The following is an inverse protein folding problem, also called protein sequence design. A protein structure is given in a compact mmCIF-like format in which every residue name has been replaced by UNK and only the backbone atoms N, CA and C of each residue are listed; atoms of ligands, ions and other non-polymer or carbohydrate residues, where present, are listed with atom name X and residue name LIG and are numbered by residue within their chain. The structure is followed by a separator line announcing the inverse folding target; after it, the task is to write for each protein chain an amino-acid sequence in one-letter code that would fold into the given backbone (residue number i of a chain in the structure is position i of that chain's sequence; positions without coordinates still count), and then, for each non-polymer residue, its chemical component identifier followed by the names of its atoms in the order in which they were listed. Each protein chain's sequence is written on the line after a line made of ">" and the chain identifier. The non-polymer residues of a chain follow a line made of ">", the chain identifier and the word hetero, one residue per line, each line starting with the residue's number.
data_IF_028485645400
#
_entry.id   IF_028485645400
#
_cell.length_a   1.000
_cell.length_b   1.000
_cell.length_c   1.000
_cell.angle_alpha   90.00
_cell.angle_beta   90.00
_cell.angle_gamma   90.00
#
_symmetry.space_group_name_H-M   'P 1'
#
loop_
_entity.id
_entity.type
_entity.pdbx_description
1 polymer ?
#
# COMPACT_ATOMS: atom_id res chain seq x y z
N UNK A 1 -3.36 -22.59 21.07
CA UNK A 1 -2.25 -21.60 21.41
C UNK A 1 -1.81 -21.55 22.62
N UNK A 2 -0.63 -22.41 22.95
CA UNK A 2 0.09 -22.63 24.25
C UNK A 2 0.36 -20.87 24.98
N UNK A 3 0.91 -21.17 26.06
CA UNK A 3 2.50 -19.88 26.50
C UNK A 3 2.88 -19.62 25.78
N UNK A 4 3.83 -21.04 25.58
CA UNK A 4 5.27 -21.20 24.76
C UNK A 4 4.81 -20.67 23.23
N UNK A 5 3.73 -21.61 22.72
CA UNK A 5 3.87 -21.08 21.01
C UNK A 5 3.60 -19.45 21.01
N UNK A 6 3.06 -18.68 21.83
CA UNK A 6 3.09 -17.10 22.51
C UNK A 6 4.10 -16.48 22.48
N UNK A 7 4.86 -16.78 23.19
CA UNK A 7 6.09 -16.12 23.53
C UNK A 7 7.58 -16.63 22.50
N UNK A 8 7.23 -17.44 21.56
CA UNK A 8 7.78 -17.88 20.28
C UNK A 8 7.73 -16.75 19.32
N UNK A 9 6.32 -16.35 18.93
CA UNK A 9 5.86 -15.59 18.66
C UNK A 9 6.08 -14.19 18.29
N UNK A 10 5.85 -13.80 19.86
CA UNK A 10 6.49 -12.34 20.74
C UNK A 10 7.94 -12.50 20.34
N UNK A 11 8.42 -13.01 20.53
CA UNK A 11 10.19 -13.32 20.15
C UNK A 11 10.65 -12.61 18.70
N UNK A 12 10.10 -13.47 17.85
CA UNK A 12 10.04 -13.50 16.62
C UNK A 12 10.11 -12.27 16.48
N UNK A 13 8.65 -11.35 16.30
CA UNK A 13 8.03 -10.23 16.00
C UNK A 13 8.35 -9.18 16.46
N UNK A 14 9.65 -9.42 18.17
CA UNK A 14 10.27 -7.97 18.48
C UNK A 14 11.32 -7.80 17.53
N UNK A 15 12.18 -8.58 16.31
CA UNK A 15 13.45 -8.88 16.09
C UNK A 15 13.09 -8.13 14.29
N UNK A 16 13.33 -6.92 14.54
CA UNK A 16 13.42 -6.49 13.51
C UNK A 16 15.05 -6.24 12.25
N UNK A 17 16.05 -7.01 12.43
CA UNK A 17 16.66 -7.17 11.08
C UNK A 17 16.40 -7.21 9.63
N UNK A 18 15.81 -8.38 9.90
CA UNK A 18 15.31 -9.06 8.65
C UNK A 18 14.55 -7.74 7.92
N UNK A 19 13.28 -7.17 8.37
CA UNK A 19 12.66 -6.00 8.51
C UNK A 19 13.83 -4.68 7.70
N UNK A 20 14.36 -4.20 8.32
CA UNK A 20 15.44 -3.27 7.95
C UNK A 20 16.01 -3.42 6.97
N UNK A 21 16.49 -5.07 6.58
CA UNK A 21 17.36 -5.18 5.25
C UNK A 21 16.70 -5.03 4.15
N UNK A 22 15.69 -5.70 4.12
CA UNK A 22 14.41 -5.49 2.95
C UNK A 22 14.04 -4.09 2.81
N UNK A 23 13.74 -3.30 4.25
CA UNK A 23 13.84 -1.68 3.82
C UNK A 23 14.44 -1.58 3.27
N UNK A 24 16.02 -1.52 3.97
CA UNK A 24 16.90 -1.36 2.79
C UNK A 24 17.07 -1.15 1.43
N UNK A 25 16.47 -2.77 0.86
CA UNK A 25 17.14 -3.12 -0.06
C UNK A 25 15.73 -2.57 -0.95
N UNK A 26 14.67 -2.35 -0.56
CA UNK A 26 13.30 -1.52 -1.45
C UNK A 26 13.97 0.05 -1.68
N UNK A 27 14.40 0.85 -1.00
CA UNK A 27 15.01 2.06 -0.82
C UNK A 27 15.86 2.28 -1.85
N UNK A 28 16.92 1.23 -1.97
CA UNK A 28 18.15 1.11 -2.72
C UNK A 28 17.89 0.81 -3.64
N UNK A 29 17.10 -0.56 -4.43
CA UNK A 29 16.47 -0.23 -5.65
C UNK A 29 16.37 0.85 -6.27
N UNK A 30 14.96 1.83 -5.35
CA UNK A 30 14.50 2.96 -6.32
C UNK A 30 15.11 4.10 -6.73
N UNK A 31 16.13 4.23 -5.82
CA UNK A 31 17.27 5.17 -5.38
C UNK A 31 18.50 4.85 -7.28
N UNK A 32 18.76 3.26 -6.88
CA UNK A 32 19.73 3.33 -8.13
C UNK A 32 18.98 3.42 -9.06
N UNK A 33 17.62 3.00 -9.33
CA UNK A 33 16.56 3.31 -10.49
C UNK A 33 16.24 4.75 -10.91
N UNK A 34 16.21 5.73 -10.08
CA UNK A 34 16.55 6.92 -10.21
C UNK A 34 18.15 7.38 -10.71
N UNK A 35 18.77 7.39 -10.22
CA UNK A 35 20.31 7.65 -10.34
C UNK A 35 21.19 7.28 -11.84
N UNK A 36 20.75 5.92 -12.61
CA UNK A 36 21.07 5.48 -13.76
C UNK A 36 20.43 6.08 -14.32
N UNK A 37 19.19 6.87 -14.66
CA UNK A 37 18.47 7.92 -15.59
C UNK A 37 18.70 8.78 -16.03
N UNK A 38 19.43 9.61 -15.50
CA UNK A 38 19.37 11.12 -15.14
C UNK A 38 20.51 11.44 -16.76
N UNK A 39 21.07 10.88 -17.65
CA UNK A 39 21.95 11.42 -18.96
C UNK A 39 21.34 11.16 -20.08
N UNK A 40 19.89 10.52 -19.93
CA UNK A 40 19.50 10.03 -21.71
C UNK A 40 18.16 9.95 -22.07
N UNK A 41 17.14 10.78 -21.47
CA UNK A 41 15.95 10.67 -21.85
C UNK A 41 15.65 10.39 -23.65
N UNK A 42 15.34 9.19 -23.52
CA UNK A 42 15.01 8.93 -24.70
C UNK A 42 13.34 9.16 -25.32
N UNK A 43 12.21 8.93 -26.28
CA UNK A 43 11.48 8.75 -26.95
C UNK A 43 10.50 8.70 -25.52
N UNK A 44 9.80 9.83 -24.80
CA UNK A 44 8.83 9.75 -24.24
C UNK A 44 7.51 9.59 -24.68
N UNK A 45 6.91 8.74 -24.42
CA UNK A 45 5.43 8.40 -24.91
C UNK A 45 4.53 9.00 -23.78
N UNK A 46 3.20 9.83 -24.37
CA UNK A 46 2.37 9.99 -23.56
C UNK A 46 0.92 9.29 -23.98
N UNK A 47 0.72 8.97 -22.43
CA UNK A 47 -1.15 8.15 -22.45
C UNK A 47 -1.99 8.89 -21.42
N UNK A 48 -3.08 8.74 -21.59
CA UNK A 48 -4.25 9.17 -20.30
C UNK A 48 -4.10 8.18 -19.29
N UNK A 49 -4.14 8.19 -18.18
CA UNK A 49 -4.43 7.15 -17.06
C UNK A 49 -4.85 7.97 -15.91
N UNK A 50 -6.49 7.74 -16.27
CA UNK A 50 -7.36 8.20 -15.34
C UNK A 50 -7.96 10.14 -15.48
N UNK A 51 -7.28 10.67 -13.94
CA UNK A 51 -7.05 12.26 -13.95
C UNK A 51 -5.61 12.72 -14.77
N UNK A 52 -4.14 11.50 -14.66
CA UNK A 52 -3.39 11.78 -15.48
C UNK A 52 -3.29 11.81 -16.70
N UNK A 53 -2.01 13.08 -17.12
CA UNK A 53 -0.93 12.43 -18.24
C UNK A 53 -0.01 11.68 -17.66
N UNK A 54 0.18 10.42 -18.03
CA UNK A 54 1.17 9.51 -17.58
C UNK A 54 2.76 9.57 -18.79
N UNK A 55 3.75 10.37 -18.31
CA UNK A 55 4.67 10.25 -19.34
C UNK A 55 5.43 9.03 -18.69
N UNK A 56 5.88 8.20 -20.40
CA UNK A 56 6.43 7.15 -19.98
C UNK A 56 8.01 6.53 -20.73
N UNK A 57 8.70 6.34 -20.47
CA UNK A 57 9.73 6.95 -20.79
C UNK A 57 10.31 4.85 -20.26
N UNK A 58 11.68 4.54 -21.45
CA UNK A 58 12.44 3.41 -20.96
C UNK A 58 13.90 4.67 -20.53
N UNK A 59 14.33 4.05 -18.81
CA UNK A 59 15.79 3.79 -18.49
C UNK A 59 16.26 2.81 -18.26
N UNK A 60 16.96 2.40 -19.46
CA UNK A 60 17.64 1.05 -19.35
C UNK A 60 16.48 0.00 -19.75
N UNK A 61 16.34 -0.65 -19.17
CA UNK A 61 15.45 -2.08 -18.84
C UNK A 61 13.98 -1.88 -18.98
N UNK A 62 14.35 -0.58 -17.43
CA UNK A 62 12.83 0.01 -17.06
C UNK A 62 12.04 0.77 -17.72
N UNK A 63 10.68 0.37 -17.36
CA UNK A 63 9.90 1.00 -17.62
C UNK A 63 9.27 2.36 -16.74
N UNK A 64 9.77 3.58 -16.74
CA UNK A 64 9.18 4.16 -16.21
C UNK A 64 7.70 5.51 -16.40
N UNK A 65 7.23 5.40 -15.32
CA UNK A 65 5.94 6.31 -15.97
C UNK A 65 6.11 7.67 -14.87
N UNK A 66 5.59 8.93 -15.13
CA UNK A 66 5.30 9.97 -14.50
C UNK A 66 3.91 10.14 -14.63
N UNK A 67 3.27 10.34 -13.22
CA UNK A 67 1.93 11.01 -13.94
C UNK A 67 1.72 12.28 -13.17
N UNK A 68 1.31 13.10 -14.73
CA UNK A 68 0.98 14.51 -14.48
C UNK A 68 -0.40 14.68 -14.38
N UNK A 69 -0.24 15.10 -12.77
CA UNK A 69 -1.71 15.75 -12.51
C UNK A 69 -2.40 17.69 -12.58
N UNK A 70 -3.05 17.45 -13.50
CA UNK A 70 -3.53 19.09 -13.52
C UNK A 70 -4.76 19.09 -12.15
N UNK A 71 -3.91 20.24 -11.75
CA UNK A 71 -4.34 21.04 -10.56
C UNK A 71 -4.85 22.21 -10.14
N UNK A 72 -5.84 22.53 -9.43
CA UNK A 72 -5.88 24.13 -9.24
C UNK A 72 -5.36 24.41 -7.93
N UNK A 73 -4.96 26.02 -8.01
CA UNK A 73 -4.25 26.63 -6.73
C UNK A 73 -4.71 26.72 -5.65
N UNK A 74 -5.18 25.50 -5.05
CA UNK A 74 -6.27 25.65 -3.20
C UNK A 74 -5.89 25.02 -2.35
N UNK A 75 -5.91 24.96 -1.25
CA UNK A 75 -5.26 24.71 -0.10
C UNK A 75 -5.85 22.61 0.02
N UNK A 76 -6.93 22.93 -0.59
CA UNK A 76 -7.38 21.78 -1.03
C UNK A 76 -7.41 21.56 -2.45
N UNK A 77 -7.03 20.66 -3.08
CA UNK A 77 -6.72 20.21 -4.48
C UNK A 77 -7.85 19.36 -5.23
N UNK A 78 -8.25 20.06 -6.92
CA UNK A 78 -8.82 19.08 -7.19
C UNK A 78 -8.66 18.73 -8.33
N UNK A 79 -8.48 17.56 -8.66
CA UNK A 79 -7.87 16.42 -9.52
C UNK A 79 -9.09 15.84 -10.34
N UNK A 80 -8.80 16.00 -11.60
CA UNK A 80 -9.53 15.32 -13.00
C UNK A 80 -10.22 14.10 -12.98
N UNK A 81 -10.94 13.38 -12.02
CA UNK A 81 -11.09 11.95 -12.44
C UNK A 81 -12.50 11.55 -12.89
N UNK A 82 -11.98 10.79 -13.48
CA UNK A 82 -13.25 10.20 -14.57
C UNK A 82 -14.09 9.14 -13.41
N UNK A 83 -15.73 9.63 -13.21
CA UNK A 83 -15.89 8.55 -13.05
C UNK A 83 -16.38 6.93 -12.64
N UNK A 84 -16.38 6.47 -12.15
CA UNK A 84 -16.30 4.50 -12.42
C UNK A 84 -18.04 4.33 -12.33
N UNK A 85 -18.17 3.96 -14.02
CA UNK A 85 -19.50 3.73 -14.26
C UNK A 85 -20.42 2.95 -13.07
N UNK A 86 -20.04 2.39 -12.52
CA UNK A 86 -21.17 1.73 -11.34
C UNK A 86 -22.02 2.15 -11.21
N UNK A 87 -21.69 3.61 -10.05
CA UNK A 87 -21.94 4.09 -9.20
C UNK A 87 -22.49 5.72 -9.91
N UNK A 88 -22.81 6.07 -10.79
CA UNK A 88 -22.97 7.34 -11.61
C UNK A 88 -24.37 7.50 -11.95
N UNK A 89 -24.91 8.87 -10.78
CA UNK A 89 -26.01 9.08 -10.74
C UNK A 89 -26.51 9.79 -12.66
N UNK A 90 -27.91 9.28 -12.92
CA UNK A 90 -27.79 9.16 -14.77
C UNK A 90 -27.84 10.48 -15.67
N UNK A 91 -27.94 11.33 -14.56
CA UNK A 91 -27.19 13.02 -15.35
C UNK A 91 -25.81 12.91 -15.40
N UNK A 92 -25.04 12.25 -14.74
CA UNK A 92 -23.29 12.26 -14.50
C UNK A 92 -23.05 11.47 -15.49
N UNK A 93 -23.65 10.29 -16.22
CA UNK A 93 -23.32 9.51 -16.99
C UNK A 93 -22.77 10.75 -18.26
N UNK A 94 -24.05 11.33 -18.86
CA UNK A 94 -23.55 12.41 -20.03
C UNK A 94 -22.26 12.86 -20.11
N UNK A 95 -21.68 13.50 -19.03
CA UNK A 95 -20.15 13.89 -18.92
C UNK A 95 -19.34 13.50 -17.73
N UNK A 96 -19.04 11.95 -17.73
CA UNK A 96 -18.29 11.87 -16.85
C UNK A 96 -16.69 12.46 -16.18
N UNK A 97 -16.09 13.30 -17.71
CA UNK A 97 -14.88 14.32 -17.73
C UNK A 97 -15.42 15.14 -17.23
N UNK A 98 -16.36 15.64 -16.74
CA UNK A 98 -16.53 16.83 -15.98
C UNK A 98 -16.65 17.59 -14.66
N UNK A 99 -16.25 15.71 -13.99
CA UNK A 99 -16.48 15.52 -12.60
C UNK A 99 -14.89 15.25 -11.45
N UNK A 100 -14.51 16.23 -10.78
CA UNK A 100 -13.16 16.11 -9.86
C UNK A 100 -13.40 15.74 -8.52
N UNK A 101 -12.11 15.29 -8.46
CA UNK A 101 -12.26 14.68 -6.66
C UNK A 101 -11.58 15.68 -5.58
N UNK A 102 -11.64 15.81 -4.57
CA UNK A 102 -10.69 16.07 -3.42
C UNK A 102 -9.74 14.85 -3.70
N UNK A 103 -8.52 15.87 -3.42
CA UNK A 103 -7.56 15.12 -3.04
C UNK A 103 -6.47 16.21 -1.88
N UNK A 104 -6.21 15.02 -0.96
CA UNK A 104 -5.38 15.59 0.33
C UNK A 104 -4.00 15.22 0.17
N UNK A 105 -3.38 15.68 -0.97
CA UNK A 105 -1.90 15.28 -0.96
C UNK A 105 -0.75 15.67 0.11
N UNK A 106 -1.22 16.96 0.00
CA UNK A 106 -0.39 17.85 0.83
C UNK A 106 -0.72 17.98 1.90
N UNK A 107 -1.74 17.24 2.53
CA UNK A 107 -2.02 17.49 4.33
C UNK A 107 -1.53 15.69 4.60
N UNK A 108 -1.80 14.83 3.58
CA UNK A 108 -1.18 13.25 3.74
C UNK A 108 0.20 13.72 3.96
N UNK A 109 1.71 14.01 3.36
CA UNK A 109 2.63 14.44 2.99
C UNK A 109 2.94 15.24 3.99
N UNK A 110 2.39 15.98 4.89
CA UNK A 110 2.36 16.76 5.81
C UNK A 110 2.07 16.11 7.02
N UNK A 111 1.19 15.53 7.61
CA UNK A 111 0.97 14.40 8.06
C UNK A 111 2.18 12.78 8.34
N UNK A 112 2.63 12.67 7.40
CA UNK A 112 3.71 11.72 6.95
C UNK A 112 5.03 11.88 7.28
N UNK A 113 5.10 13.19 7.50
CA UNK A 113 6.42 13.83 7.62
C UNK A 113 6.95 13.87 9.41
N UNK A 114 5.98 14.46 9.55
CA UNK A 114 5.85 14.75 11.18
C UNK A 114 6.51 13.66 12.14
N UNK A 115 7.48 14.09 13.17
CA UNK A 115 8.35 12.74 13.46
C UNK A 115 7.11 11.45 14.27
N UNK A 116 6.14 11.99 14.63
CA UNK A 116 5.14 10.95 15.00
C UNK A 116 4.70 10.03 14.20
N UNK A 117 4.56 10.69 12.67
CA UNK A 117 4.05 8.97 11.61
C UNK A 117 5.38 8.71 11.09
N UNK A 118 6.34 9.31 11.49
CA UNK A 118 7.66 8.43 10.61
C UNK A 118 7.84 7.17 10.36
N UNK A 119 7.53 6.62 11.27
CA UNK A 119 7.43 5.11 11.49
C UNK A 119 6.31 4.23 10.68
N UNK A 120 5.37 5.43 10.51
CA UNK A 120 4.62 4.84 9.43
C UNK A 120 4.97 4.25 7.91
N UNK A 121 6.32 4.98 7.53
CA UNK A 121 6.63 4.91 6.00
C UNK A 121 6.94 3.62 5.39
N UNK A 122 7.87 2.82 6.54
CA UNK A 122 8.85 1.85 6.35
C UNK A 122 7.23 0.81 6.04
N UNK A 123 6.23 0.72 6.84
CA UNK A 123 5.50 -0.74 7.44
C UNK A 123 4.55 -0.10 5.55
N UNK A 124 3.82 0.83 5.62
CA UNK A 124 3.64 0.99 4.14
C UNK A 124 4.19 0.75 2.99
N UNK A 125 5.37 1.06 2.81
CA UNK A 125 6.36 0.40 1.81
C UNK A 125 6.12 -1.37 1.25
N UNK A 126 6.02 -1.71 2.62
CA UNK A 126 6.27 -3.25 3.35
C UNK A 126 5.13 -3.86 2.39
N UNK A 127 3.83 -3.44 3.05
CA UNK A 127 2.51 -3.83 2.98
C UNK A 127 2.17 -3.43 1.30
N UNK A 128 2.71 -2.61 0.60
CA UNK A 128 2.55 -2.09 -1.04
C UNK A 128 2.99 -3.14 -1.87
N UNK A 129 4.70 -3.41 -1.30
CA UNK A 129 5.48 -4.69 -1.53
C UNK A 129 4.63 -5.87 -1.51
N UNK A 130 4.27 -6.06 -0.52
CA UNK A 130 3.13 -7.34 0.17
C UNK A 130 2.13 -7.94 -1.23
N UNK A 131 1.43 -6.39 -0.95
CA UNK A 131 -0.03 -6.35 -2.17
C UNK A 131 0.75 -6.84 -3.68
N UNK A 132 1.90 -5.88 -4.09
CA UNK A 132 2.61 -6.05 -5.48
C UNK A 132 2.50 -7.86 -5.57
N UNK A 133 3.51 -8.50 -4.73
CA UNK A 133 3.93 -9.92 -4.53
C UNK A 133 2.88 -10.53 -4.59
N UNK A 134 1.69 -10.73 -4.34
CA UNK A 134 0.57 -11.18 -3.86
C UNK A 134 -0.31 -10.88 -5.39
N UNK A 135 -0.11 -10.51 -6.58
CA UNK A 135 -0.98 -9.45 -6.94
C UNK A 135 -2.29 -9.41 -7.54
N UNK A 136 -2.55 -8.61 -5.84
CA UNK A 136 -4.19 -7.87 -5.79
C UNK A 136 -3.71 -6.24 -6.71
N UNK A 137 -4.05 -6.70 -8.12
CA UNK A 137 -4.07 -5.47 -8.80
C UNK A 137 -5.20 -4.37 -8.59
N UNK A 138 -6.59 -5.11 -7.86
CA UNK A 138 -7.56 -4.16 -7.49
C UNK A 138 -7.36 -3.80 -6.60
N UNK A 139 -6.31 -3.75 -5.40
CA UNK A 139 -6.49 -2.69 -4.61
C UNK A 139 -5.22 -1.82 -4.76
N UNK A 140 -4.97 -0.43 -5.08
CA UNK A 140 -4.66 0.56 -5.29
C UNK A 140 -3.90 0.83 -3.90
N UNK A 141 -2.64 1.44 -4.54
CA UNK A 141 -1.71 2.20 -3.32
C UNK A 141 -2.27 2.88 -2.11
N UNK A 142 -2.82 3.32 -2.46
CA UNK A 142 -3.69 4.87 -1.34
C UNK A 142 -4.57 4.01 -0.88
N UNK A 143 -5.07 3.05 -1.00
CA UNK A 143 -5.92 1.93 0.07
C UNK A 143 -5.31 1.16 0.95
N UNK A 144 -4.48 0.81 0.72
CA UNK A 144 -2.73 0.10 1.54
C UNK A 144 -2.51 1.50 2.63
N UNK A 145 -2.30 2.88 1.94
CA UNK A 145 -2.14 4.32 2.82
C UNK A 145 -2.96 4.44 3.60
N UNK A 146 -4.57 4.45 3.19
CA UNK A 146 -5.75 4.65 4.07
C UNK A 146 -6.14 3.89 5.05
N UNK A 147 -5.37 2.49 4.91
CA UNK A 147 -5.92 1.48 6.01
C UNK A 147 -4.56 2.45 7.50
N UNK A 148 -3.42 2.05 7.29
CA UNK A 148 -2.75 2.26 7.78
C UNK A 148 -2.87 3.96 8.46
N UNK A 149 -3.49 4.97 7.69
CA UNK A 149 -3.84 6.33 7.88
C UNK A 149 -4.54 6.04 9.32
N UNK A 150 -6.05 5.01 9.66
CA UNK A 150 -7.00 4.36 10.39
C UNK A 150 -6.11 4.19 11.23
N UNK A 151 -4.82 3.73 11.78
CA UNK A 151 -3.88 2.96 12.65
C UNK A 151 -3.21 3.96 12.91
N UNK A 152 -3.19 4.96 13.02
CA UNK A 152 -1.37 6.09 13.00
C UNK A 152 -1.32 5.84 14.36
N UNK A 153 -1.72 6.02 15.40
CA UNK A 153 -1.87 6.39 16.55
C UNK A 153 -0.87 4.77 17.84
N UNK A 154 -0.87 3.91 16.46
CA UNK A 154 -0.17 2.35 16.92
C UNK A 154 1.06 2.98 16.56
N UNK A 155 1.79 3.70 15.49
CA UNK A 155 2.96 3.80 15.61
C UNK A 155 3.06 4.50 16.43
N UNK A 156 3.02 5.24 17.23
CA UNK A 156 3.38 5.93 18.40
C UNK A 156 4.04 5.13 19.14
N UNK A 157 3.39 3.58 19.19
CA UNK A 157 4.04 2.71 20.11
C UNK A 157 5.54 2.55 19.94
N UNK A 158 6.49 2.18 20.83
CA UNK A 158 7.46 1.47 20.75
C UNK A 158 7.52 -0.18 20.42
N UNK A 159 6.58 -0.31 19.23
CA UNK A 159 6.46 -1.73 18.97
C UNK A 159 7.68 -1.83 17.62
N UNK A 160 8.41 -3.29 17.35
CA UNK A 160 9.41 -3.45 16.46
C UNK A 160 8.61 -3.24 14.86
N UNK A 161 9.11 -3.30 14.27
CA UNK A 161 8.75 -2.30 12.81
C UNK A 161 8.01 -4.19 11.88
N UNK A 162 8.73 -5.04 12.67
CA UNK A 162 8.41 -6.51 12.04
C UNK A 162 6.70 -6.74 12.77
N UNK A 163 6.32 -6.27 13.77
CA UNK A 163 5.42 -6.56 15.23
C UNK A 163 3.82 -5.75 14.01
N UNK A 164 4.51 -4.23 14.32
CA UNK A 164 3.55 -3.36 13.13
C UNK A 164 2.99 -3.97 11.92
N UNK A 165 4.02 -4.35 11.03
CA UNK A 165 4.15 -4.96 9.76
C UNK A 165 2.98 -6.11 10.25
N UNK A 166 3.24 -7.35 10.85
CA UNK A 166 2.41 -8.39 11.06
C UNK A 166 0.71 -7.58 11.39
N UNK A 167 0.62 -7.15 12.67
CA UNK A 167 -0.42 -6.26 12.67
C UNK A 167 -1.44 -5.57 11.72
N UNK A 168 -0.44 -5.31 11.07
CA UNK A 168 -1.07 -4.16 9.72
C UNK A 168 -1.61 -5.73 8.95
N UNK A 169 -1.11 -6.66 8.79
CA UNK A 169 -1.42 -7.48 7.42
C UNK A 169 -2.88 -7.93 8.18
N UNK A 170 -2.72 -8.26 9.75
CA UNK A 170 -4.10 -9.08 10.42
C UNK A 170 -5.32 -7.64 9.94
N UNK A 171 -4.90 -6.36 10.09
CA UNK A 171 -6.02 -4.90 10.10
C UNK A 171 -6.67 -5.03 8.48
N UNK A 172 -5.62 -5.63 7.87
CA UNK A 172 -5.87 -5.65 6.26
C UNK A 172 -6.84 -7.22 5.91
N UNK A 173 -6.66 -8.06 6.74
CA UNK A 173 -7.65 -9.26 6.36
C UNK A 173 -8.88 -8.77 7.34
N UNK A 174 -8.67 -8.12 8.16
CA UNK A 174 -10.10 -7.78 8.82
C UNK A 174 -10.94 -6.56 8.08
N UNK A 175 -10.13 -5.96 7.31
CA UNK A 175 -10.66 -5.05 6.30
C UNK A 175 -11.46 -5.89 4.72
N UNK A 176 -10.74 -7.05 4.84
CA UNK A 176 -11.23 -7.99 3.46
C UNK A 176 -12.46 -8.45 3.96
N UNK A 177 -12.33 -9.29 5.65
CA UNK A 177 -13.93 -9.55 5.68
C UNK A 177 -14.77 -8.93 5.97
N UNK A 178 -14.47 -7.50 6.61
CA UNK A 178 -15.84 -6.57 6.81
C UNK A 178 -16.40 -6.17 4.96
N UNK A 179 -15.22 -6.09 3.98
CA UNK A 179 -15.27 -5.27 3.00
C UNK A 179 -15.31 -3.95 2.98
N UNK A 180 -14.53 -3.40 4.13
CA UNK A 180 -14.43 -1.63 3.94
C UNK A 180 -13.29 -1.38 4.24
N UNK A 181 -13.04 -0.34 3.80
CA UNK A 181 -11.82 0.61 4.26
C UNK A 181 -12.60 2.33 4.27
N UNK A 182 -12.51 2.78 4.98
CA UNK A 182 -13.32 4.21 4.58
C UNK A 182 -12.33 4.94 4.05
N UNK A 183 -12.31 6.20 3.73
CA UNK A 183 -11.16 7.05 3.40
C UNK A 183 -11.19 7.47 4.59
N UNK A 184 -10.24 8.03 4.74
CA UNK A 184 -9.32 8.76 5.62
C UNK A 184 -10.25 9.94 5.96
N UNK A 185 -10.05 10.76 4.97
CA UNK A 185 -11.23 12.51 5.26
C UNK A 185 -12.17 12.10 4.90
N UNK A 186 -12.97 11.51 3.99
CA UNK A 186 -14.33 11.48 3.37
C UNK A 186 -15.24 10.18 4.11
N UNK A 187 -15.73 10.25 5.09
CA UNK A 187 -15.26 8.88 5.92
C UNK A 187 -17.12 8.30 5.43
N UNK A 188 -17.82 8.87 4.72
CA UNK A 188 -18.62 7.99 4.06
C UNK A 188 -18.62 7.27 2.49
N UNK A 189 -17.13 7.48 1.75
CA UNK A 189 -16.42 7.15 1.42
C UNK A 189 -16.34 5.37 1.54
N UNK A 190 -16.63 4.09 1.28
CA UNK A 190 -15.71 2.88 0.88
C UNK A 190 -14.76 2.85 -0.30
N UNK A 191 -13.29 2.23 -0.02
CA UNK A 191 -12.41 2.47 -0.82
C UNK A 191 -12.69 0.83 -0.94
N UNK A 192 -13.19 -0.14 -0.65
CA UNK A 192 -13.65 -1.32 -1.24
C UNK A 192 -14.89 -1.56 -1.67
N UNK A 193 -15.58 -0.37 -2.25
CA UNK A 193 -17.05 -0.92 -2.83
C UNK A 193 -17.20 -1.39 -4.15
N UNK A 194 -16.06 -1.45 -4.81
CA UNK A 194 -16.05 -1.32 -6.60
C UNK A 194 -15.50 -3.01 -6.69
N UNK A 195 -15.16 -3.25 -5.60
CA UNK A 195 -14.37 -4.59 -5.57
C UNK A 195 -14.96 -5.78 -5.65
N UNK A 196 -15.50 -6.83 -6.56
CA UNK A 196 -16.29 -7.75 -6.19
C UNK A 196 -16.31 -8.74 -5.45
N UNK A 197 -17.46 -9.56 -4.95
CA UNK A 197 -17.35 -10.03 -3.63
C UNK A 197 -16.90 -11.48 -3.58
N UNK A 198 -16.73 -11.99 -4.86
CA UNK A 198 -15.28 -13.17 -4.97
C UNK A 198 -13.95 -12.58 -5.14
N UNK A 199 -13.48 -11.64 -5.88
CA UNK A 199 -12.74 -10.81 -5.60
C UNK A 199 -12.11 -11.01 -4.65
N UNK A 200 -12.70 -10.08 -3.44
CA UNK A 200 -12.54 -10.02 -1.73
C UNK A 200 -12.66 -11.16 -0.89
N UNK A 201 -13.88 -12.20 -1.56
CA UNK A 201 -13.60 -13.43 -0.36
C UNK A 201 -11.69 -14.32 -0.77
N UNK A 202 -11.62 -14.10 -2.38
CA UNK A 202 -10.11 -15.21 -2.26
C UNK A 202 -9.09 -14.52 -1.73
N UNK A 203 -8.66 -12.92 -1.89
CA UNK A 203 -8.02 -12.26 -0.97
C UNK A 203 -8.26 -12.16 0.89
N UNK A 204 -9.51 -12.24 0.98
CA UNK A 204 -9.45 -12.44 2.18
C UNK A 204 -9.13 -14.30 2.86
N UNK A 205 -9.17 -15.07 2.02
CA UNK A 205 -8.95 -16.56 2.24
C UNK A 205 -7.68 -16.90 2.22
N UNK A 206 -6.92 -15.79 1.15
CA UNK A 206 -5.44 -15.80 0.43
C UNK A 206 -4.97 -15.31 2.07
N UNK A 207 -5.10 -14.18 2.56
CA UNK A 207 -4.18 -13.49 3.24
C UNK A 207 -4.40 -14.49 4.68
N UNK A 208 -5.78 -15.12 5.10
CA UNK A 208 -5.73 -15.82 6.46
C UNK A 208 -5.09 -16.78 6.24
N UNK A 209 -4.64 -17.60 5.00
CA UNK A 209 -3.90 -18.70 4.66
C UNK A 209 -2.32 -17.83 4.92
N UNK A 210 -1.85 -16.99 4.61
CA UNK A 210 -0.97 -16.39 5.05
C UNK A 210 -0.44 -15.91 6.39
N UNK A 211 -1.00 -15.55 6.92
CA UNK A 211 -1.24 -15.26 8.56
C UNK A 211 -1.32 -16.21 9.32
N UNK A 212 -2.12 -17.51 9.00
CA UNK A 212 -1.63 -18.95 9.96
C UNK A 212 -0.42 -19.95 9.44
N UNK A 213 0.38 -19.52 8.23
CA UNK A 213 0.96 -20.07 7.93
C UNK A 213 2.44 -19.26 8.90
N UNK A 214 2.27 -18.05 8.47
CA UNK A 214 3.29 -17.60 8.99
C UNK A 214 3.57 -17.65 10.97
N UNK A 215 2.36 -17.85 11.82
CA UNK A 215 2.14 -18.21 12.77
C UNK A 215 2.91 -19.71 12.73
N UNK A 216 2.30 -20.35 12.38
CA UNK A 216 2.86 -22.08 12.44
C UNK A 216 4.35 -22.01 11.96
N UNK A 217 5.13 -21.46 11.31
CA UNK A 217 6.72 -21.79 10.64
C UNK A 217 7.13 -21.11 12.07
N UNK A 218 6.79 -19.86 12.88
CA UNK A 218 7.50 -19.55 13.75
C UNK A 218 7.13 -20.34 14.78
N UNK A 219 6.69 -20.97 15.34
CA UNK A 219 6.30 -22.13 16.10
C UNK A 219 7.40 -22.79 15.42
N UNK A 220 7.22 -23.32 14.89
CA UNK A 220 7.87 -24.53 14.09
C UNK A 220 9.67 -24.68 14.29
N UNK A 221 10.07 -23.04 13.26
CA UNK A 221 10.98 -22.78 12.95
C UNK A 221 11.51 -21.63 13.70
N UNK A 222 11.86 -21.46 14.86
CA UNK A 222 12.08 -20.08 15.52
C UNK A 222 13.16 -19.27 15.14
N UNK A 223 14.05 -20.01 14.52
CA UNK A 223 15.46 -19.05 14.09
C UNK A 223 15.51 -18.92 12.83
N UNK A 224 14.31 -19.18 12.15
CA UNK A 224 14.28 -18.75 10.80
C UNK A 224 13.77 -17.36 10.30
N UNK A 225 14.60 -16.27 10.44
CA UNK A 225 13.99 -14.99 10.59
C UNK A 225 13.74 -14.25 9.37
N UNK A 226 13.36 -15.09 8.13
CA UNK A 226 12.95 -14.66 7.05
C UNK A 226 11.16 -15.28 6.37
N UNK A 227 10.55 -15.54 7.68
CA UNK A 227 8.90 -16.30 7.82
C UNK A 227 7.96 -15.27 6.78
N UNK A 228 8.57 -13.67 7.53
CA UNK A 228 7.67 -12.98 6.87
C UNK A 228 7.73 -12.12 5.60
N UNK A 229 9.01 -12.34 5.20
CA UNK A 229 9.94 -11.82 4.23
C UNK A 229 9.67 -12.65 2.93
N UNK A 230 9.33 -14.31 2.94
CA UNK A 230 9.00 -15.18 1.67
C UNK A 230 7.82 -14.64 1.06
N UNK A 231 6.62 -14.03 2.02
CA UNK A 231 5.25 -13.98 1.40
C UNK A 231 5.41 -11.87 0.54
N UNK A 232 6.61 -10.73 1.11
CA UNK A 232 7.00 -9.68 0.92
C UNK A 232 7.64 -9.93 -0.59
N UNK A 233 8.78 -10.93 -0.74
CA UNK A 233 9.69 -10.65 -1.66
C UNK A 233 9.83 -12.05 -2.31
N UNK A 234 9.69 -12.00 -3.65
CA UNK A 234 9.70 -13.35 -4.55
C UNK A 234 10.81 -14.19 -4.61
N UNK A 235 12.23 -13.36 -3.95
CA UNK A 235 13.61 -13.71 -4.75
C UNK A 235 14.15 -13.76 -3.09
N UNK A 236 14.30 -14.31 -2.26
CA UNK A 236 14.82 -14.78 -1.01
C UNK A 236 14.56 -16.22 -0.82
#
# INVERSE_FOLDING_TARGET
>A
MDSNDREKIRRYLVNDEIFKKINKQIITLEIKDVKDTNERLGKIRVRKSGPAFTLSFHSGKYLINIDLVPNSDKDVYLVPKPLSSKNIPSHAKSKPNRYWRLSFYDFEKDMLQTEKYRQVKPIIRQLKKFRETQNWKSIASYYIETLCFHHLERFETRESHTSLLFTMLENLHKAFEIGCIKHYWVKNINLLENIEKDEMMNMKRRLYNIIKDIRKQIIEQPNDLYIIARYTCKYL
#
